data_IF_023528504911
#
_entry.id   IF_023528504911
#
_cell.length_a   1.000
_cell.length_b   1.000
_cell.length_c   1.000
_cell.angle_alpha   90.00
_cell.angle_beta   90.00
_cell.angle_gamma   90.00
#
_symmetry.space_group_name_H-M   'P 1'
#
loop_
_entity.id
_entity.type
_entity.pdbx_description
1 polymer ?
#
# COMPACT_ATOMS: atom_id res chain seq x y z
N UNK A 1 1.42 -0.52 -0.25
CA UNK A 1 0.71 -0.80 1.43
C UNK A 1 -0.71 -1.56 1.28
N UNK A 2 -1.37 -1.61 0.78
CA UNK A 2 -2.49 -2.53 1.23
C UNK A 2 -1.96 -4.23 0.81
N UNK A 3 -0.43 -4.40 0.33
CA UNK A 3 -0.01 -5.43 0.19
C UNK A 3 0.11 -6.41 1.59
N UNK A 4 -0.13 -5.41 2.93
CA UNK A 4 0.13 -6.07 4.08
C UNK A 4 -0.62 -4.90 5.29
N UNK A 5 -2.03 -4.85 5.52
CA UNK A 5 -2.77 -4.24 6.28
C UNK A 5 -2.04 -3.98 7.37
N UNK A 6 -1.85 -5.08 8.27
CA UNK A 6 -1.24 -4.99 9.56
C UNK A 6 -0.40 -3.98 9.80
N UNK A 7 0.59 -3.74 9.11
CA UNK A 7 1.41 -3.04 8.51
C UNK A 7 1.81 -1.26 8.45
N UNK A 8 0.05 -1.40 8.09
CA UNK A 8 -0.45 0.19 7.93
C UNK A 8 -1.44 0.44 9.50
N UNK A 9 -2.10 -0.68 10.14
CA UNK A 9 -2.68 -0.51 11.35
C UNK A 9 -1.49 -0.42 12.67
N UNK A 10 -0.07 -0.95 12.17
CA UNK A 10 0.63 -1.32 13.08
C UNK A 10 1.00 0.24 13.05
N UNK A 11 1.39 1.03 11.90
CA UNK A 11 1.77 2.29 11.95
C UNK A 11 0.89 3.35 12.56
N UNK A 12 -0.19 2.95 12.97
CA UNK A 12 -1.07 3.81 13.69
C UNK A 12 -2.55 3.26 14.38
N UNK A 13 -1.26 2.76 15.21
CA UNK A 13 -1.68 1.66 16.63
C UNK A 13 -3.06 2.63 17.41
N UNK A 14 -2.67 3.55 17.52
CA UNK A 14 -3.71 4.47 18.56
C UNK A 14 -5.28 4.90 17.57
N UNK A 15 -5.46 4.29 16.24
CA UNK A 15 -6.56 4.80 15.68
C UNK A 15 -7.54 3.40 15.91
N UNK A 16 -8.61 3.02 16.33
CA UNK A 16 -9.28 2.41 17.09
C UNK A 16 -10.10 1.83 15.81
N UNK A 17 -9.69 0.41 15.48
CA UNK A 17 -10.73 -0.20 14.50
C UNK A 17 -9.81 0.11 13.21
N UNK A 18 -9.11 0.40 12.92
CA UNK A 18 -8.70 0.71 11.24
C UNK A 18 -8.56 -0.74 10.75
N UNK A 19 -7.26 -1.19 11.52
CA UNK A 19 -7.41 -2.90 11.01
C UNK A 19 -8.60 -3.47 10.11
N UNK A 20 -9.70 -3.55 10.93
CA UNK A 20 -10.83 -4.30 10.51
C UNK A 20 -11.17 -3.41 9.30
N UNK A 21 -11.54 -2.20 8.93
CA UNK A 21 -11.78 -1.23 8.11
C UNK A 21 -10.74 -0.89 6.87
N UNK A 22 -9.37 -1.22 6.96
CA UNK A 22 -8.71 -1.69 5.75
C UNK A 22 -8.84 -3.03 5.61
N UNK A 23 -9.26 -3.83 6.08
CA UNK A 23 -9.40 -5.48 5.62
C UNK A 23 -10.94 -5.50 4.98
N UNK A 24 -11.84 -4.79 5.51
CA UNK A 24 -13.08 -4.69 4.73
C UNK A 24 -12.56 -4.19 3.01
N UNK A 25 -11.54 -2.77 3.37
CA UNK A 25 -11.18 -2.52 1.78
C UNK A 25 -10.50 -3.42 0.96
N UNK A 26 -9.65 -3.76 1.60
CA UNK A 26 -8.74 -5.13 0.99
C UNK A 26 -9.48 -5.98 0.37
N UNK A 27 -10.20 -6.71 1.22
CA UNK A 27 -11.23 -7.85 0.51
C UNK A 27 -12.46 -7.49 -0.27
N UNK A 28 -12.69 -6.05 -0.49
CA UNK A 28 -13.53 -5.93 -2.22
C UNK A 28 -12.73 -5.24 -3.38
N UNK A 29 -11.25 -5.88 -3.17
CA UNK A 29 -10.33 -6.12 -4.79
C UNK A 29 -9.99 -7.31 -4.52
N UNK A 30 -9.78 -7.95 -5.71
CA UNK A 30 -9.08 -8.79 -5.75
C UNK A 30 -7.41 -9.09 -5.69
N UNK A 31 -6.80 -7.91 -6.27
CA UNK A 31 -5.94 -7.58 -5.37
C UNK A 31 -5.32 -6.09 -4.98
N UNK A 32 -4.02 -5.98 -4.01
CA UNK A 32 -3.74 -4.56 -3.92
C UNK A 32 -3.93 -3.67 -4.93
N UNK A 33 -3.32 -3.72 -6.10
CA UNK A 33 -3.08 -3.15 -7.28
C UNK A 33 -4.56 -2.47 -8.00
N UNK A 34 -5.35 -2.95 -7.72
CA UNK A 34 -6.88 -2.75 -7.97
C UNK A 34 -7.60 -1.41 -7.15
N UNK A 35 -7.10 -1.63 -5.95
CA UNK A 35 -7.38 -0.53 -5.25
C UNK A 35 -6.28 0.83 -5.68
N UNK A 36 -6.07 0.73 -6.27
CA UNK A 36 -5.30 2.38 -6.74
C UNK A 36 -5.83 2.78 -8.41
N UNK A 37 -6.79 1.54 -8.48
CA UNK A 37 -7.54 2.21 -10.34
C UNK A 37 -8.42 3.35 -10.12
N UNK A 38 -9.20 4.07 -9.45
CA UNK A 38 -10.41 5.29 -8.63
C UNK A 38 -9.74 6.18 -8.39
N UNK A 39 -9.32 7.60 -8.64
CA UNK A 39 -8.37 8.59 -8.40
C UNK A 39 -9.17 9.23 -7.25
N UNK A 40 -10.54 9.09 -7.25
CA UNK A 40 -11.51 9.69 -6.25
C UNK A 40 -11.39 9.10 -4.77
N UNK A 41 -11.26 7.62 -5.37
CA UNK A 41 -10.97 6.55 -3.98
C UNK A 41 -9.82 6.17 -3.83
N UNK A 42 -8.64 6.74 -4.53
CA UNK A 42 -7.12 6.26 -4.37
C UNK A 42 -6.78 5.85 -2.88
N UNK A 43 -5.61 4.80 -3.14
CA UNK A 43 -5.12 4.81 -1.65
C UNK A 43 -5.39 5.00 -0.30
N UNK A 44 -4.76 6.35 -0.85
CA UNK A 44 -4.46 7.70 0.29
C UNK A 44 -5.76 8.57 0.57
N UNK A 45 -6.84 8.77 -0.51
CA UNK A 45 -7.81 8.88 0.22
C UNK A 45 -8.64 8.16 0.88
N UNK A 46 -8.80 6.73 0.98
CA UNK A 46 -8.91 5.66 1.87
C UNK A 46 -8.25 5.97 3.23
N UNK A 47 -7.36 6.20 2.88
CA UNK A 47 -6.32 6.65 4.82
C UNK A 47 -6.67 7.51 5.19
N UNK A 48 -6.89 8.81 4.38
CA UNK A 48 -7.14 9.84 4.97
C UNK A 48 -8.44 9.70 5.87
N UNK A 49 -9.75 9.10 5.33
CA UNK A 49 -10.61 9.00 5.77
C UNK A 49 -10.75 8.18 7.20
N UNK A 50 -10.07 7.26 7.16
CA UNK A 50 -9.62 6.49 8.12
C UNK A 50 -8.75 7.14 9.01
N UNK A 51 -8.09 8.34 9.28
CA UNK A 51 -6.94 8.48 9.77
C UNK A 51 -7.00 10.08 9.29
N UNK A 52 -7.19 10.86 9.53
CA UNK A 52 -7.93 12.56 9.27
C UNK A 52 -6.36 13.06 9.37
N UNK A 53 -5.35 12.62 9.98
CA UNK A 53 -4.00 13.06 9.72
C UNK A 53 -3.30 12.81 8.54
N UNK A 54 -3.30 11.50 8.34
CA UNK A 54 -2.55 10.77 7.32
C UNK A 54 -2.14 11.94 6.09
N UNK A 55 -3.01 12.75 5.97
CA UNK A 55 -2.86 13.83 4.45
C UNK A 55 -1.88 14.47 4.93
N UNK A 56 -0.99 14.88 5.89
CA UNK A 56 0.10 15.81 6.26
C UNK A 56 1.56 14.65 6.67
N UNK A 57 1.06 13.45 6.63
CA UNK A 57 2.01 12.75 6.82
C UNK A 57 2.37 10.94 5.61
N UNK A 58 1.84 11.80 4.79
CA UNK A 58 1.78 10.77 3.74
C UNK A 58 3.01 10.56 2.78
N UNK A 59 4.24 11.63 2.63
CA UNK A 59 5.15 11.75 2.43
C UNK A 59 6.27 10.71 3.62
N UNK A 60 5.89 11.07 4.77
CA UNK A 60 6.79 10.13 6.15
C UNK A 60 6.20 9.31 6.01
N UNK A 61 4.58 8.41 6.44
CA UNK A 61 4.21 7.36 6.46
C UNK A 61 4.31 6.31 5.44
N UNK A 62 4.53 7.04 3.85
CA UNK A 62 4.08 6.04 2.60
C UNK A 62 5.39 4.85 3.08
N UNK A 63 6.71 5.68 2.83
CA UNK A 63 7.94 5.30 2.66
C UNK A 63 8.26 4.13 3.82
N UNK A 64 8.15 4.70 4.89
CA UNK A 64 8.08 3.71 6.51
C UNK A 64 7.37 2.72 6.19
N UNK A 65 6.10 2.76 6.09
CA UNK A 65 5.05 1.57 5.55
C UNK A 65 5.35 0.18 4.49
N UNK A 66 5.97 0.78 3.28
CA UNK A 66 6.38 0.57 2.29
C UNK A 66 7.97 -0.42 3.02
N UNK A 67 8.52 -0.12 3.85
CA UNK A 67 9.97 -0.58 4.38
C UNK A 67 9.47 -1.57 4.95
N UNK A 68 8.52 -1.57 5.78
CA UNK A 68 8.17 -2.54 6.71
C UNK A 68 7.34 -3.92 5.99
N UNK A 69 6.36 -3.67 5.33
CA UNK A 69 6.19 -4.73 4.18
C UNK A 69 7.22 -5.01 3.42
N UNK A 70 7.88 -4.86 2.86
CA UNK A 70 9.45 -5.05 2.32
C UNK A 70 8.91 -5.41 1.22
N UNK A 71 9.99 -5.27 -0.01
CA UNK A 71 9.48 -5.27 -1.29
C UNK A 71 9.16 -6.51 -2.27
N UNK A 72 9.92 -8.40 -1.38
CA UNK A 72 9.27 -9.22 -1.65
C UNK A 72 7.47 -9.23 -1.45
N UNK A 73 7.04 -8.71 -0.32
CA UNK A 73 5.39 -9.13 -0.01
C UNK A 73 5.25 -8.39 -1.37
N UNK A 74 5.78 -7.00 -1.89
CA UNK A 74 4.71 -6.07 -2.06
C UNK A 74 4.90 -6.70 -3.83
N UNK A 75 5.68 -6.83 -4.41
CA UNK A 75 6.25 -7.80 -5.50
C UNK A 75 5.31 -9.23 -5.66
N UNK A 76 4.38 -9.99 -4.46
CA UNK A 76 4.24 -11.20 -4.68
C UNK A 76 2.66 -10.90 -4.49
N UNK A 77 2.39 -9.86 -4.12
CA UNK A 77 1.13 -9.54 -4.06
C UNK A 77 0.34 -8.45 -5.42
N UNK A 78 1.39 -7.62 -5.92
CA UNK A 78 1.16 -7.15 -6.82
C UNK A 78 1.85 -7.48 -8.32
N UNK A 79 1.31 -8.41 -9.23
CA UNK A 79 1.85 -9.05 -10.45
C UNK A 79 2.64 -7.97 -11.42
N UNK A 80 1.84 -6.73 -11.57
CA UNK A 80 2.25 -5.74 -12.38
C UNK A 80 3.16 -5.08 -12.10
N UNK A 81 3.03 -4.50 -10.63
CA UNK A 81 4.59 -4.08 -10.52
C UNK A 81 5.50 -4.77 -10.48
N UNK A 82 5.55 -6.35 -9.88
CA UNK A 82 6.66 -7.26 -9.86
C UNK A 82 7.27 -7.22 -11.35
N UNK A 83 6.37 -7.30 -12.35
CA UNK A 83 6.62 -7.32 -13.88
C UNK A 83 7.52 -6.00 -14.27
N UNK A 84 7.13 -5.09 -13.79
CA UNK A 84 7.94 -3.42 -13.92
C UNK A 84 9.17 -3.51 -13.68
N UNK A 85 8.96 -4.21 -12.19
CA UNK A 85 10.34 -4.03 -11.78
C UNK A 85 11.47 -5.29 -12.23
N UNK A 86 10.87 -6.05 -12.57
CA UNK A 86 11.71 -7.62 -13.37
C UNK A 86 12.10 -6.59 -14.98
N UNK A 87 11.11 -5.70 -15.41
CA UNK A 87 12.09 -4.97 -16.78
C UNK A 87 12.95 -3.93 -16.71
N UNK A 88 12.32 -3.22 -15.70
CA UNK A 88 13.81 -2.22 -15.14
C UNK A 88 14.98 -2.92 -14.75
N UNK A 89 15.14 -4.06 -13.93
CA UNK A 89 16.22 -4.66 -13.64
C UNK A 89 17.26 -5.42 -15.02
N UNK A 90 16.10 -6.16 -16.05
CA UNK A 90 17.03 -6.43 -16.80
C UNK A 90 17.05 -5.38 -17.94
N UNK A 91 16.76 -3.92 -17.86
CA UNK A 91 17.05 -3.19 -18.42
C UNK A 91 19.11 -2.37 -18.05
N UNK A 92 19.04 -2.81 -16.52
CA UNK A 92 19.72 -1.76 -15.71
C UNK A 92 21.16 -3.22 -15.72
N UNK A 93 20.94 -4.30 -15.97
CA UNK A 93 21.56 -5.51 -16.21
C UNK A 93 22.73 -5.14 -17.55
N UNK A 94 22.17 -4.50 -18.48
CA UNK A 94 22.81 -4.11 -20.15
C UNK A 94 24.33 -3.09 -19.77
N UNK A 95 24.61 -2.35 -18.92
CA UNK A 95 25.59 -1.78 -19.22
C UNK A 95 27.08 -2.39 -18.52
#
# INVERSE_FOLDING_TARGET
>A
MFSDVASISDHFFDVCGLKEKLEVVRSSFLSPEHINSDPDLAPSKRLIDCVPGYGYLKASSGPIIAGRIGIDTIRRECPHFDSWIKQLLAVGGRI
#
